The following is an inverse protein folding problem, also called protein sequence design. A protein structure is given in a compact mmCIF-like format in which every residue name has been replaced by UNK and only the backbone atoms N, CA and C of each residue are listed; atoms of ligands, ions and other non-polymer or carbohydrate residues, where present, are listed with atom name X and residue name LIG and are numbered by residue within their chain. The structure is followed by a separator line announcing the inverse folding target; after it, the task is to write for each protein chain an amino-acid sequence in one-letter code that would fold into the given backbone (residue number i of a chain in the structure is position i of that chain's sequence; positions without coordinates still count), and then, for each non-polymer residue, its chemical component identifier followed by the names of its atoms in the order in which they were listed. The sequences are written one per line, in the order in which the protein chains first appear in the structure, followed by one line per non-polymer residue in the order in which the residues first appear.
data_IF_591205888085
#
_entry.id   IF_591205888085
#
_cell.length_a   1.000
_cell.length_b   1.000
_cell.length_c   1.000
_cell.angle_alpha   90.00
_cell.angle_beta   90.00
_cell.angle_gamma   90.00
#
_symmetry.space_group_name_H-M   'P 1'
#
loop_
_entity.id
_entity.type
_entity.pdbx_description
1 polymer ?
#
# COMPACT_ATOMS: atom_id res chain seq x y z
N UNK A 1 -11.42 -32.74 32.04
CA UNK A 1 -9.95 -32.10 31.31
C UNK A 1 -10.00 -32.06 30.02
N UNK A 2 -10.83 -32.50 29.14
CA UNK A 2 -11.21 -32.26 27.43
C UNK A 2 -11.53 -31.14 27.27
N UNK A 3 -12.62 -30.36 28.22
CA UNK A 3 -12.54 -28.96 27.96
C UNK A 3 -11.61 -27.82 27.98
N UNK A 4 -10.81 -27.97 29.17
CA UNK A 4 -9.86 -26.76 29.05
C UNK A 4 -8.50 -27.34 27.53
N UNK A 5 -8.74 -28.55 27.00
CA UNK A 5 -8.09 -28.73 25.86
C UNK A 5 -8.14 -28.01 24.96
N UNK A 6 -9.75 -27.82 24.32
CA UNK A 6 -10.48 -27.31 23.34
C UNK A 6 -10.38 -26.19 23.67
N UNK A 7 -10.71 -25.38 24.55
CA UNK A 7 -10.54 -24.14 24.49
C UNK A 7 -9.26 -23.41 24.70
N UNK A 8 -7.75 -24.20 24.67
CA UNK A 8 -6.28 -23.89 24.62
C UNK A 8 -6.33 -24.02 22.68
N UNK A 9 -6.52 -24.96 22.00
CA UNK A 9 -6.78 -25.35 20.63
C UNK A 9 -7.61 -24.37 19.87
N UNK A 10 -9.05 -23.63 20.72
CA UNK A 10 -9.20 -22.52 20.14
C UNK A 10 -8.71 -21.45 20.45
N UNK A 11 -7.89 -21.12 21.24
CA UNK A 11 -7.11 -19.54 21.30
C UNK A 11 -6.01 -19.62 20.76
N UNK A 12 -5.06 -20.86 20.43
CA UNK A 12 -3.99 -21.08 19.70
C UNK A 12 -4.56 -20.68 18.05
N UNK A 13 -5.72 -21.73 17.29
CA UNK A 13 -5.95 -20.91 16.16
C UNK A 13 -6.52 -19.45 15.82
N UNK A 14 -7.02 -19.29 16.88
CA UNK A 14 -7.41 -17.72 16.96
C UNK A 14 -6.24 -16.74 16.61
N UNK A 15 -5.37 -16.98 17.54
CA UNK A 15 -4.03 -16.26 17.46
C UNK A 15 -3.29 -16.57 16.03
N UNK A 16 -3.17 -17.70 15.31
CA UNK A 16 -2.70 -18.56 14.58
C UNK A 16 -3.45 -17.73 13.04
N UNK A 17 -4.44 -17.47 13.02
CA UNK A 17 -5.48 -17.11 12.35
C UNK A 17 -5.45 -15.23 12.11
N UNK A 18 -5.28 -14.92 12.85
CA UNK A 18 -5.07 -13.20 13.07
C UNK A 18 -3.24 -12.69 12.79
N UNK A 19 -2.69 -13.33 13.13
CA UNK A 19 -1.54 -13.52 12.82
C UNK A 19 -0.79 -13.77 11.15
N UNK A 20 -1.95 -14.83 10.76
CA UNK A 20 -1.67 -14.98 9.05
C UNK A 20 -2.28 -13.92 8.45
N UNK A 21 -3.69 -13.41 9.00
CA UNK A 21 -3.92 -11.95 8.65
C UNK A 21 -3.04 -10.78 7.96
N UNK A 22 -2.57 -10.42 9.55
CA UNK A 22 -1.58 -9.42 9.32
C UNK A 22 -0.56 -9.59 8.48
N UNK A 23 0.14 -10.81 8.88
CA UNK A 23 1.30 -10.73 7.83
C UNK A 23 0.73 -10.86 6.34
N UNK A 24 0.12 -11.50 5.77
CA UNK A 24 -0.51 -11.49 4.52
C UNK A 24 -0.65 -10.00 3.87
N UNK A 25 -1.43 -8.81 5.04
CA UNK A 25 -1.78 -7.43 4.82
C UNK A 25 -0.34 -6.89 4.82
N UNK A 26 0.34 -7.08 5.51
CA UNK A 26 1.73 -6.22 5.90
C UNK A 26 2.59 -7.04 4.34
N UNK A 27 2.90 -8.12 3.92
CA UNK A 27 3.36 -8.39 2.76
C UNK A 27 2.76 -7.93 1.76
N UNK A 28 1.47 -7.47 1.47
CA UNK A 28 1.21 -7.00 0.54
C UNK A 28 1.09 -5.36 0.53
N UNK A 29 1.04 -4.58 1.68
CA UNK A 29 1.20 -3.38 1.52
C UNK A 29 2.66 -2.85 1.57
N UNK A 30 3.77 -3.79 2.05
CA UNK A 30 5.25 -3.62 2.01
C UNK A 30 5.87 -4.00 -0.22
N UNK A 31 5.20 -4.75 -0.69
CA UNK A 31 4.90 -4.81 -2.09
C UNK A 31 4.26 -3.47 -2.52
N UNK A 32 3.00 -2.78 -2.63
CA UNK A 32 2.45 -1.61 -3.00
C UNK A 32 3.81 -0.70 -2.71
N UNK A 33 4.48 -0.85 -1.53
CA UNK A 33 5.07 1.18 -1.04
C UNK A 33 6.52 -0.05 -2.17
N UNK A 34 7.12 -0.84 -1.96
CA UNK A 34 8.40 -0.85 -3.08
C UNK A 34 7.81 -0.95 -4.38
N UNK A 35 6.95 -1.37 -5.19
CA UNK A 35 6.86 -1.06 -6.31
C UNK A 35 6.43 0.32 -6.59
N UNK A 36 5.75 1.41 -5.69
CA UNK A 36 5.58 2.61 -5.63
C UNK A 36 6.64 3.25 -5.79
N UNK A 37 7.64 3.28 -5.21
CA UNK A 37 9.26 3.77 -4.81
C UNK A 37 9.73 3.77 -5.95
N UNK A 38 9.84 2.26 -6.54
CA UNK A 38 10.66 1.86 -7.96
C UNK A 38 9.85 2.28 -8.82
N UNK A 39 8.34 2.83 -9.11
CA UNK A 39 7.60 3.73 -10.53
C UNK A 39 8.46 5.20 -10.01
N UNK A 40 8.41 5.53 -8.75
CA UNK A 40 8.84 7.28 -8.60
C UNK A 40 10.27 6.92 -9.08
N UNK A 41 11.25 6.18 -9.21
CA UNK A 41 12.72 5.95 -9.00
C UNK A 41 12.86 6.10 -10.91
N UNK A 42 11.49 5.38 -11.07
CA UNK A 42 12.08 5.54 -12.92
C UNK A 42 11.22 6.36 -13.42
N UNK A 43 10.48 7.07 -12.83
CA UNK A 43 10.05 8.20 -13.69
C UNK A 43 11.08 9.68 -13.41
N UNK A 44 11.62 9.46 -12.56
CA UNK A 44 12.75 10.53 -12.13
C UNK A 44 13.78 10.55 -13.68
N UNK A 45 14.20 8.78 -13.28
CA UNK A 45 15.23 8.32 -14.63
C UNK A 45 14.53 8.93 -15.68
N UNK A 46 13.86 8.75 -15.94
CA UNK A 46 12.84 9.14 -17.36
C UNK A 46 12.80 10.68 -17.73
N UNK A 47 12.54 11.15 -16.55
CA UNK A 47 13.15 13.05 -16.40
C UNK A 47 14.59 13.61 -17.06
N UNK A 48 14.90 13.01 -16.70
CA UNK A 48 16.73 12.79 -16.66
C UNK A 48 17.33 12.83 -18.27
N UNK A 49 16.63 11.95 -19.54
CA UNK A 49 16.98 11.19 -20.69
C UNK A 49 16.63 12.48 -21.26
N UNK A 50 15.18 13.34 -21.25
CA UNK A 50 14.44 14.42 -22.10
C UNK A 50 15.21 15.73 -22.02
N UNK A 51 15.63 15.54 -22.89
CA UNK A 51 15.91 16.93 -23.99
C UNK A 51 14.54 17.38 -24.89
N UNK A 52 14.26 18.40 -24.26
CA UNK A 52 12.92 19.25 -24.89
C UNK A 52 11.49 18.52 -24.57
N UNK A 53 11.42 18.60 -23.19
CA UNK A 53 9.97 18.11 -23.10
C UNK A 53 8.45 18.73 -23.09
N UNK A 54 7.84 18.41 -24.64
CA UNK A 54 6.34 19.35 -24.75
C UNK A 54 5.02 19.57 -23.65
N UNK A 55 4.73 20.22 -23.35
CA UNK A 55 4.06 20.68 -22.17
C UNK A 55 3.12 19.48 -21.62
N UNK A 56 2.16 18.89 -22.77
CA UNK A 56 1.50 17.95 -22.62
C UNK A 56 2.23 16.94 -22.08
N UNK A 57 3.26 16.25 -22.78
CA UNK A 57 4.29 15.32 -21.96
C UNK A 57 4.58 15.74 -20.23
N UNK A 58 4.93 16.62 -20.26
CA UNK A 58 5.14 17.01 -18.48
C UNK A 58 3.73 16.82 -18.00
N UNK A 59 3.04 17.45 -18.07
CA UNK A 59 1.44 16.97 -17.13
C UNK A 59 1.77 15.81 -16.59
N UNK A 60 1.93 14.83 -17.89
CA UNK A 60 1.69 13.12 -17.44
C UNK A 60 2.81 12.52 -16.61
N UNK A 61 3.94 13.31 -16.56
CA UNK A 61 5.06 12.91 -15.51
C UNK A 61 4.28 13.48 -14.25
N UNK A 62 3.78 15.00 -14.15
CA UNK A 62 3.20 15.17 -12.68
C UNK A 62 2.18 14.29 -12.24
N UNK A 63 1.21 13.84 -12.94
CA UNK A 63 0.24 12.94 -12.72
C UNK A 63 0.70 11.67 -12.21
N UNK A 64 1.56 10.84 -12.44
CA UNK A 64 2.12 9.94 -12.29
C UNK A 64 3.05 9.84 -11.02
N UNK A 65 3.77 11.09 -10.97
CA UNK A 65 4.12 11.26 -9.94
C UNK A 65 3.67 11.76 -8.69
N UNK A 66 2.43 12.58 -8.55
CA UNK A 66 1.71 12.53 -7.64
C UNK A 66 1.00 11.78 -7.23
N UNK A 67 0.37 10.59 -8.10
CA UNK A 67 -0.25 9.24 -8.16
C UNK A 67 0.55 8.48 -7.02
N UNK A 68 1.87 8.18 -7.75
CA UNK A 68 2.58 7.12 -6.63
C UNK A 68 2.82 7.77 -5.24
N UNK A 69 3.12 9.15 -4.90
CA UNK A 69 3.31 9.70 -4.16
C UNK A 69 2.34 9.73 -2.97
N UNK A 70 0.72 9.89 -3.71
CA UNK A 70 -0.15 10.03 -2.98
C UNK A 70 -0.45 8.38 -2.27
N UNK A 71 -0.10 7.11 -3.49
CA UNK A 71 -0.14 5.86 -2.72
C UNK A 71 0.90 5.74 -1.75
N UNK A 72 1.85 5.87 -1.83
CA UNK A 72 3.37 5.46 -0.84
C UNK A 72 2.43 6.34 0.43
N UNK A 73 2.42 7.59 0.37
CA UNK A 73 1.33 8.50 1.58
C UNK A 73 0.36 7.33 2.29
N UNK A 74 -0.67 6.62 1.44
CA UNK A 74 -1.41 5.95 2.02
C UNK A 74 -0.91 4.71 2.36
N UNK A 75 -0.32 4.15 2.07
CA UNK A 75 0.83 3.12 2.53
C UNK A 75 0.69 3.37 3.98
N UNK A 76 2.20 4.32 3.91
CA UNK A 76 2.57 4.69 5.18
C UNK A 76 1.14 5.26 6.12
N UNK A 77 0.40 5.30 6.13
CA UNK A 77 -0.54 5.71 7.20
C UNK A 77 -1.25 4.39 7.62
N UNK A 78 -1.55 3.72 6.36
CA UNK A 78 -2.06 2.12 6.18
C UNK A 78 -1.24 1.25 7.57
N UNK A 79 0.31 1.59 7.27
CA UNK A 79 1.48 0.59 8.44
C UNK A 79 0.81 1.51 9.88
N UNK A 80 0.93 2.93 9.67
CA UNK A 80 0.97 3.27 11.29
C UNK A 80 -0.31 3.02 11.84
N UNK A 81 -1.68 2.65 10.85
CA UNK A 81 -2.79 2.41 11.95
C UNK A 81 -3.13 1.25 12.18
N UNK A 82 -2.24 0.06 11.10
CA UNK A 82 -2.18 -1.58 11.41
C UNK A 82 -1.70 -1.77 12.67
N UNK A 83 -0.21 -1.02 12.64
CA UNK A 83 0.86 -0.61 14.16
C UNK A 83 -0.33 -0.43 15.10
N UNK A 84 -0.76 0.46 15.19
CA UNK A 84 -1.96 1.03 16.53
C UNK A 84 -3.07 0.07 16.85
N UNK A 85 -3.52 -1.05 15.45
CA UNK A 85 -4.92 -2.18 15.79
C UNK A 85 -3.98 -3.38 16.62
N UNK A 86 -2.66 -3.50 16.03
CA UNK A 86 -2.39 -4.63 16.66
C UNK A 86 -2.36 -4.37 18.28
N UNK A 87 -1.90 -2.98 18.15
CA UNK A 87 -1.26 -2.41 19.73
C UNK A 87 -3.15 -2.49 20.60
N UNK A 88 -4.03 -2.35 20.35
CA UNK A 88 -5.60 -2.25 20.48
C UNK A 88 -5.55 -3.11 20.54
N UNK A 89 -5.81 -4.04 19.97
CA UNK A 89 -5.86 -6.28 20.07
C UNK A 89 -5.36 -6.83 20.96
N UNK A 90 -3.98 -6.23 21.25
CA UNK A 90 -3.21 -6.66 22.53
C UNK A 90 -3.43 -5.98 24.13
N UNK A 91 -3.93 -4.80 23.95
CA UNK A 91 -4.70 -3.50 25.28
C UNK A 91 -5.84 -4.59 25.90
N UNK A 92 -6.69 -4.97 24.88
CA UNK A 92 -7.75 -5.28 25.21
C UNK A 92 -9.16 -4.61 25.14
N UNK A 93 -9.07 -3.33 24.45
CA UNK A 93 -9.63 -2.16 24.44
C UNK A 93 -10.70 -2.63 23.35
N UNK A 94 -11.99 -1.97 23.19
CA UNK A 94 -12.65 -2.53 22.61
C UNK A 94 -13.05 -2.10 21.09
N UNK A 95 -13.06 -3.36 20.41
CA UNK A 95 -12.77 -2.85 18.40
C UNK A 95 -13.87 -1.82 17.97
N UNK A 96 -13.46 -0.88 17.84
CA UNK A 96 -14.58 0.32 16.77
C UNK A 96 -13.67 -0.16 15.41
N UNK A 97 -14.78 -0.23 14.94
CA UNK A 97 -14.80 -0.86 13.28
C UNK A 97 -13.81 0.48 12.55
N UNK A 98 -12.82 0.28 12.21
CA UNK A 98 -12.18 1.52 11.46
C UNK A 98 -12.30 1.50 10.56
N UNK A 99 -13.52 1.85 9.99
CA UNK A 99 -13.96 2.02 8.37
C UNK A 99 -13.02 2.96 7.69
N UNK A 100 -12.07 3.82 8.46
CA UNK A 100 -10.79 5.06 7.76
C UNK A 100 -10.18 3.80 7.34
N UNK A 101 -9.91 2.84 7.69
CA UNK A 101 -8.85 1.36 7.77
C UNK A 101 -9.05 1.03 5.87
N UNK A 102 -10.00 0.74 5.81
CA UNK A 102 -10.50 0.58 4.33
C UNK A 102 -10.73 1.50 3.30
N UNK A 103 -10.88 2.86 3.79
CA UNK A 103 -11.27 4.03 2.61
C UNK A 103 -9.34 3.80 2.74
N UNK A 104 -8.36 3.81 2.93
CA UNK A 104 -7.02 4.28 2.78
C UNK A 104 -6.80 3.26 2.16
N UNK A 105 -7.01 1.73 2.54
CA UNK A 105 -6.53 0.49 1.41
C UNK A 105 -7.25 0.63 0.18
N UNK A 106 -8.27 0.94 -0.38
CA UNK A 106 -8.94 1.56 -1.65
C UNK A 106 -8.16 2.40 -2.18
N UNK A 107 -7.98 3.83 -1.58
CA UNK A 107 -7.52 4.97 -2.00
C UNK A 107 -5.90 4.62 -2.57
N UNK A 108 -5.09 3.25 -1.49
CA UNK A 108 -3.74 3.16 -2.24
C UNK A 108 -3.92 2.48 -3.55
N UNK A 109 -4.54 1.39 -3.29
CA UNK A 109 -4.55 0.38 -4.53
C UNK A 109 -5.02 1.32 -5.97
N UNK A 110 -6.38 2.44 -6.07
CA UNK A 110 -6.52 3.39 -6.79
C UNK A 110 -5.27 4.12 -7.31
N UNK A 111 -4.60 4.74 -6.32
CA UNK A 111 -3.70 5.63 -6.32
C UNK A 111 -2.39 5.00 -7.40
N UNK A 112 -2.41 3.63 -6.66
CA UNK A 112 -1.02 2.96 -7.42
C UNK A 112 -1.73 2.23 -9.08
N UNK A 113 -2.52 2.20 -8.92
CA UNK A 113 -3.34 1.41 -10.65
C UNK A 113 -3.04 2.85 -11.02
N UNK A 114 -3.60 4.39 -10.83
CA UNK A 114 -3.38 5.41 -11.88
C UNK A 114 -2.18 5.61 -12.41
N UNK A 115 -1.28 5.01 -10.65
CA UNK A 115 0.36 5.78 -10.97
C UNK A 115 1.00 4.53 -12.32
N UNK A 116 0.86 3.63 -11.95
CA UNK A 116 1.54 2.57 -12.95
C UNK A 116 0.89 2.95 -14.61
N UNK A 117 -0.66 2.94 -14.92
CA UNK A 117 -1.02 3.23 -16.05
C UNK A 117 -0.68 4.82 -17.15
N UNK A 118 -0.23 5.47 -16.00
CA UNK A 118 0.43 7.00 -16.91
C UNK A 118 2.31 6.42 -16.47
N UNK A 119 2.46 5.68 -15.98
CA UNK A 119 3.99 5.01 -16.04
C UNK A 119 4.39 4.39 -17.55
N UNK A 120 3.32 3.69 -18.42
CA UNK A 120 3.72 2.71 -19.15
C UNK A 120 3.22 3.66 -20.10
N UNK A 121 2.10 4.20 -19.63
CA UNK A 121 1.84 5.26 -21.16
C UNK A 121 3.36 6.29 -21.85
N UNK A 122 3.86 6.81 -20.56
CA UNK A 122 5.47 7.79 -20.30
C UNK A 122 6.42 6.79 -21.18
N UNK A 123 6.35 5.75 -20.45
CA UNK A 123 7.85 5.00 -21.10
C UNK A 123 7.32 4.62 -22.67
N UNK A 124 6.09 4.52 -23.22
CA UNK A 124 5.79 3.59 -24.86
C UNK A 124 5.93 5.39 -25.49
N UNK A 125 6.04 6.43 -24.63
CA UNK A 125 6.22 7.73 -25.32
C UNK A 125 7.49 8.06 -25.34
N UNK A 126 8.55 7.76 -24.63
CA UNK A 126 9.95 8.16 -24.56
C UNK A 126 10.88 6.66 -25.35
N UNK A 127 10.50 5.61 -25.63
CA UNK A 127 10.87 4.70 -26.59
C UNK A 127 10.77 5.18 -27.91
N UNK A 128 9.74 6.04 -28.56
CA UNK A 128 9.44 6.27 -29.60
C UNK A 128 9.47 7.51 -29.94
#
# INVERSE_FOLDING_TARGET
MRKNQNDKEDEVFRSASINAWIQSKMERDKALLTLSSGGVGLLVTFLQFKENIAPCHSMLYYIAFISFTLCIASVIVIFSRNAKYIEKLLSSETRKNDKVLGFFDYMAVLFFSIGILFTIIIGVININ
#
